data_IF_751392076406
#
_entry.id   IF_751392076406
#
_cell.length_a   1.000
_cell.length_b   1.000
_cell.length_c   1.000
_cell.angle_alpha   90.00
_cell.angle_beta   90.00
_cell.angle_gamma   90.00
#
_symmetry.space_group_name_H-M   'P 1'
#
loop_
_entity.id
_entity.type
_entity.pdbx_description
1 polymer ?
#
# COMPACT_ATOMS: atom_id res chain seq x y z
N UNK A 1 2.16 18.64 -11.10
CA UNK A 1 3.01 17.03 -11.03
C UNK A 1 4.09 16.73 -12.03
N UNK A 2 5.17 15.98 -11.49
CA UNK A 2 6.24 15.74 -12.62
C UNK A 2 5.85 14.58 -13.01
N UNK A 3 5.84 14.45 -14.32
CA UNK A 3 5.50 12.91 -14.57
C UNK A 3 6.69 11.87 -14.52
N UNK A 4 8.07 12.64 -14.06
CA UNK A 4 9.26 11.47 -13.48
C UNK A 4 8.65 10.77 -12.44
N UNK A 5 7.49 11.47 -12.12
CA UNK A 5 7.53 11.03 -10.84
C UNK A 5 6.23 9.85 -10.34
N UNK A 6 5.47 9.96 -11.70
CA UNK A 6 4.15 9.27 -12.33
C UNK A 6 5.01 8.22 -12.43
N UNK A 7 5.92 8.42 -13.58
CA UNK A 7 6.70 7.07 -14.22
C UNK A 7 6.77 6.22 -13.49
N UNK A 8 7.88 7.23 -12.02
CA UNK A 8 8.58 5.84 -11.15
C UNK A 8 7.30 5.38 -10.00
N UNK A 9 6.25 6.29 -9.90
CA UNK A 9 5.45 5.31 -8.89
C UNK A 9 4.60 4.16 -9.62
N UNK A 10 4.10 4.56 -11.28
CA UNK A 10 3.74 3.35 -11.89
C UNK A 10 4.76 1.82 -11.75
N UNK A 11 5.71 2.42 -12.04
CA UNK A 11 7.21 1.75 -12.09
C UNK A 11 7.09 0.17 -10.71
N UNK A 12 7.11 1.36 -9.82
CA UNK A 12 7.31 0.64 -8.53
C UNK A 12 5.88 -0.53 -8.31
N UNK A 13 4.62 0.44 -8.48
CA UNK A 13 3.43 -1.24 -9.00
C UNK A 13 4.04 -1.91 -9.45
N UNK A 14 4.11 -1.43 -10.75
CA UNK A 14 4.16 -2.82 -11.51
C UNK A 14 5.46 -3.95 -11.41
N UNK A 15 6.03 -3.38 -10.48
CA UNK A 15 7.55 -4.31 -10.15
C UNK A 15 7.41 -5.11 -9.17
N UNK A 16 6.07 -4.60 -7.73
CA UNK A 16 6.10 -5.07 -6.83
C UNK A 16 4.75 -5.90 -6.15
N UNK A 17 4.31 -7.05 -6.61
CA UNK A 17 3.08 -7.58 -6.72
C UNK A 17 2.42 -7.28 -5.35
N UNK A 18 3.17 -6.93 -4.59
CA UNK A 18 2.41 -6.21 -3.21
C UNK A 18 2.99 -5.05 -2.65
N UNK A 19 2.40 -4.02 -2.57
CA UNK A 19 3.00 -2.78 -2.43
C UNK A 19 1.85 -1.85 -1.23
N UNK A 20 2.46 -1.04 -0.59
CA UNK A 20 1.65 -0.50 0.35
C UNK A 20 2.21 0.94 0.72
N UNK A 21 1.63 2.27 0.63
CA UNK A 21 2.18 3.07 0.42
C UNK A 21 1.58 3.24 2.28
N UNK A 22 2.70 4.32 2.95
CA UNK A 22 3.10 4.43 4.35
C UNK A 22 3.27 5.03 5.15
N UNK A 23 3.11 5.80 6.07
CA UNK A 23 3.37 6.72 6.40
C UNK A 23 3.78 5.68 8.53
N UNK A 24 4.69 5.40 9.17
CA UNK A 24 5.49 4.68 9.95
C UNK A 24 4.63 5.50 11.47
N UNK A 25 4.21 6.54 11.09
CA UNK A 25 3.46 7.43 12.40
C UNK A 25 2.12 7.16 12.73
N UNK A 26 1.15 6.85 11.24
CA UNK A 26 0.04 6.59 11.44
C UNK A 26 -0.55 4.99 12.02
N UNK A 27 -1.74 5.27 12.56
CA UNK A 27 -2.33 4.80 13.02
C UNK A 27 -3.07 3.24 12.10
N UNK A 28 -3.49 4.05 11.25
CA UNK A 28 -4.51 2.73 10.01
C UNK A 28 -3.25 2.38 9.34
N UNK A 29 -1.54 2.69 9.75
CA UNK A 29 -1.16 2.09 8.69
C UNK A 29 -0.23 1.15 9.66
N UNK A 30 -0.28 1.12 10.89
CA UNK A 30 -0.03 0.40 12.02
C UNK A 30 -1.04 -0.86 12.24
N UNK A 31 -2.22 -0.65 12.00
CA UNK A 31 -3.69 -1.30 11.91
C UNK A 31 -3.54 -2.36 10.67
N UNK A 32 -2.98 -1.77 9.51
CA UNK A 32 -2.59 -2.68 8.32
C UNK A 32 -1.13 -3.64 8.45
N UNK A 33 0.01 -3.06 9.73
CA UNK A 33 0.55 -3.76 9.51
C UNK A 33 0.28 -4.91 10.44
N UNK A 34 -0.20 -4.79 11.48
CA UNK A 34 -0.87 -6.15 12.64
C UNK A 34 -1.49 -7.29 11.83
N UNK A 35 -2.41 -6.60 10.46
CA UNK A 35 -3.23 -7.42 9.55
C UNK A 35 -1.68 -8.31 8.69
N UNK A 36 -0.92 -7.86 8.22
CA UNK A 36 0.68 -8.55 7.47
C UNK A 36 1.16 -9.36 8.36
N UNK A 37 1.20 -9.20 10.37
CA UNK A 37 2.12 -9.66 11.22
C UNK A 37 0.98 -10.98 11.13
N UNK A 38 -0.14 -10.81 11.31
CA UNK A 38 -1.31 -12.01 11.63
C UNK A 38 -1.13 -12.79 10.43
N UNK A 39 -1.05 -12.06 9.15
CA UNK A 39 -1.29 -13.72 8.29
C UNK A 39 0.25 -13.91 7.60
N UNK A 40 1.18 -13.50 8.06
CA UNK A 40 2.26 -13.61 8.64
C UNK A 40 3.05 -13.81 6.99
N UNK A 41 2.81 -12.35 6.36
CA UNK A 41 2.76 -11.60 4.95
C UNK A 41 4.04 -10.58 5.02
N UNK A 42 4.29 -9.68 5.93
CA UNK A 42 4.72 -8.79 6.01
C UNK A 42 6.21 -8.77 5.04
N UNK A 43 6.73 -9.62 5.06
CA UNK A 43 8.15 -9.91 4.18
C UNK A 43 8.02 -10.13 2.68
N UNK A 44 6.38 -9.80 2.09
CA UNK A 44 6.34 -10.32 0.93
C UNK A 44 5.82 -8.78 0.88
N UNK A 45 5.45 -8.08 1.79
CA UNK A 45 5.02 -6.26 1.12
C UNK A 45 5.97 -5.23 0.80
N UNK A 46 6.09 -4.85 -0.37
CA UNK A 46 7.09 -4.17 -0.64
C UNK A 46 6.41 -2.77 -0.13
N UNK A 47 6.70 -2.34 1.27
CA UNK A 47 6.27 -0.79 1.92
C UNK A 47 7.52 0.24 1.98
N UNK A 48 6.20 0.88 1.68
CA UNK A 48 6.97 2.96 1.67
C UNK A 48 6.81 3.44 2.24
N UNK A 49 7.47 3.84 3.50
CA UNK A 49 6.83 4.65 4.52
C UNK A 49 7.46 6.23 3.98
N UNK A 50 6.90 6.88 3.76
CA UNK A 50 7.03 8.29 3.17
C UNK A 50 8.20 9.22 4.06
N UNK A 51 7.41 8.92 5.73
CA UNK A 51 8.30 9.17 6.53
C UNK A 51 9.54 9.50 6.83
N UNK A 52 10.04 8.44 6.07
CA UNK A 52 11.45 8.23 6.35
C UNK A 52 11.91 8.22 5.32
N UNK A 53 11.79 9.48 4.60
CA UNK A 53 12.73 9.36 3.30
C UNK A 53 13.66 10.13 3.83
N UNK A 54 14.83 10.29 2.97
CA UNK A 54 15.60 11.56 3.43
C UNK A 54 15.33 13.28 3.07
N UNK A 55 14.97 13.00 1.53
CA UNK A 55 14.23 13.99 0.85
C UNK A 55 13.16 13.88 1.12
N UNK A 56 12.41 15.12 1.56
CA UNK A 56 11.40 14.78 2.28
C UNK A 56 10.25 15.96 0.60
N UNK A 57 11.00 16.39 0.25
CA UNK A 57 10.84 17.09 -1.03
C UNK A 57 10.18 15.92 -1.92
N UNK A 58 11.45 14.95 -1.82
CA UNK A 58 11.22 13.68 -2.72
C UNK A 58 9.72 12.74 -2.71
N UNK A 59 9.75 12.93 -1.19
CA UNK A 59 8.76 11.94 -0.74
C UNK A 59 7.36 12.60 -0.67
N UNK A 60 7.20 13.90 -0.95
CA UNK A 60 5.87 14.91 -1.44
C UNK A 60 5.65 14.12 -2.80
N UNK A 61 6.40 15.04 -3.52
CA UNK A 61 6.59 14.12 -4.82
C UNK A 61 5.90 13.13 -5.14
N UNK A 62 6.27 12.09 -4.59
CA UNK A 62 6.36 10.54 -4.93
C UNK A 62 4.79 10.30 -4.38
N UNK A 63 4.75 10.66 -2.82
CA UNK A 63 3.34 11.07 -2.44
C UNK A 63 1.93 11.62 -3.32
N UNK A 64 2.48 12.35 -4.31
CA UNK A 64 1.01 13.34 -5.18
C UNK A 64 0.90 12.24 -6.54
N UNK A 65 2.10 11.88 -6.59
CA UNK A 65 2.30 10.87 -7.92
C UNK A 65 1.16 9.53 -7.61
N UNK A 66 1.71 9.03 -6.34
CA UNK A 66 0.26 7.93 -6.43
C UNK A 66 -0.61 8.10 -5.61
N UNK A 67 -1.20 9.23 -5.49
CA UNK A 67 -2.74 9.92 -5.32
C UNK A 67 -2.96 10.23 -6.90
N UNK A 68 -2.41 10.58 -7.66
CA UNK A 68 -2.52 10.52 -9.11
C UNK A 68 -3.17 9.14 -9.81
N UNK A 69 -2.34 8.49 -9.38
CA UNK A 69 -3.00 6.77 -9.48
C UNK A 69 -3.32 5.82 -8.98
N UNK A 70 -3.80 6.40 -7.87
CA UNK A 70 -5.04 5.81 -7.27
C UNK A 70 -5.96 6.64 -7.22
N UNK A 71 -6.31 7.49 -7.50
CA UNK A 71 -7.52 8.22 -7.29
C UNK A 71 -7.87 9.24 -6.50
N UNK A 72 -6.74 9.24 -5.26
CA UNK A 72 -7.18 9.39 -3.93
C UNK A 72 -6.11 9.77 -3.11
N UNK A 73 -5.74 10.54 -2.17
CA UNK A 73 -4.63 10.96 -1.39
C UNK A 73 -5.34 10.05 -0.08
N UNK A 74 -4.61 9.17 0.47
CA UNK A 74 -4.89 8.26 1.35
C UNK A 74 -3.46 7.69 2.21
N UNK A 75 -3.31 7.14 3.31
CA UNK A 75 -2.56 6.23 3.93
C UNK A 75 -3.04 5.60 4.69
N UNK A 76 -3.26 4.24 5.17
CA UNK A 76 -2.15 3.34 3.80
C UNK A 76 -3.48 3.24 2.51
N UNK A 77 -2.11 3.00 1.39
CA UNK A 77 -2.99 3.04 0.03
C UNK A 77 -2.47 1.41 -0.17
N UNK A 78 -2.96 0.43 -0.58
CA UNK A 78 -2.10 -0.73 -0.82
C UNK A 78 -2.08 -1.29 -2.86
N UNK A 79 -1.84 -1.98 -3.10
CA UNK A 79 -1.54 -2.25 -4.10
C UNK A 79 -1.36 -3.63 -4.45
N UNK A 80 -2.39 -4.20 -5.46
CA UNK A 80 -1.64 -6.00 -5.80
C UNK A 80 -1.40 -5.98 -6.83
N UNK A 81 -0.75 -6.79 -7.05
CA UNK A 81 -0.59 -7.05 -9.01
C UNK A 81 -0.99 -5.32 -9.81
N UNK A 82 -0.31 -4.69 -9.26
CA UNK A 82 -1.09 -3.75 -10.14
C UNK A 82 -1.51 -2.62 -9.64
N UNK A 83 -2.28 -2.80 -9.13
CA UNK A 83 -4.09 -2.58 -9.25
C UNK A 83 -4.31 -2.30 -7.46
N UNK A 84 -4.88 -1.08 -7.52
CA UNK A 84 -5.34 -0.64 -6.07
C UNK A 84 -5.81 -1.50 -5.42
N UNK A 85 -5.84 -2.02 -4.51
CA UNK A 85 -6.56 -3.50 -3.43
C UNK A 85 -7.68 -2.20 -2.55
N UNK A 86 -6.71 -1.21 -1.85
CA UNK A 86 -7.49 -0.34 -1.36
C UNK A 86 -6.89 0.29 0.21
N UNK A 87 -7.49 0.25 1.17
CA UNK A 87 -6.99 1.04 2.00
C UNK A 87 -7.20 0.01 3.23
N UNK A 88 -7.19 0.49 4.73
CA UNK A 88 -7.37 0.43 5.86
C UNK A 88 -9.33 -0.08 5.96
N UNK A 89 -9.57 0.83 5.42
CA UNK A 89 -11.21 0.33 5.63
C UNK A 89 -11.56 -0.82 4.70
N UNK A 90 -10.85 -0.89 3.76
CA UNK A 90 -11.42 -1.95 3.05
C UNK A 90 -11.16 -3.17 4.10
N UNK A 91 -10.05 -3.04 4.27
CA UNK A 91 -9.61 -4.65 5.35
C UNK A 91 -10.08 -4.87 6.64
N UNK A 92 -10.72 -3.82 7.50
CA UNK A 92 -11.63 -3.95 7.94
C UNK A 92 -13.46 -4.05 7.99
N UNK A 93 -13.74 -3.88 6.90
CA UNK A 93 -14.69 -4.27 6.14
C UNK A 93 -14.61 -5.71 5.69
N UNK A 94 -13.56 -6.29 5.23
CA UNK A 94 -13.53 -7.71 4.53
C UNK A 94 -12.81 -8.80 5.84
N UNK A 95 -12.45 -8.26 7.39
CA UNK A 95 -12.33 -8.62 8.08
C UNK A 95 -13.59 -9.13 8.81
N UNK A 96 -14.29 -8.02 8.70
CA UNK A 96 -16.05 -8.00 9.41
C UNK A 96 -16.67 -8.91 8.85
N UNK A 97 -16.87 -8.96 7.35
CA UNK A 97 -17.37 -9.91 6.74
C UNK A 97 -17.43 -11.01 6.67
N UNK A 98 -15.63 -11.84 6.94
CA UNK A 98 -15.14 -13.05 7.34
C UNK A 98 -14.62 -13.48 5.85
N UNK A 99 -14.08 -12.41 5.01
CA UNK A 99 -13.57 -12.38 3.46
C UNK A 99 -12.06 -11.95 3.24
N UNK A 100 -11.69 -11.63 4.27
CA UNK A 100 -9.92 -11.22 3.98
C UNK A 100 -9.35 -12.57 3.68
N UNK A 101 -9.15 -13.43 4.33
CA UNK A 101 -8.48 -14.85 3.93
C UNK A 101 -8.80 -15.35 2.73
N UNK A 102 -9.81 -15.22 2.13
CA UNK A 102 -10.31 -15.49 0.93
C UNK A 102 -9.73 -14.70 -0.29
N UNK A 103 -9.74 -13.21 0.35
CA UNK A 103 -8.76 -12.04 -0.87
C UNK A 103 -7.53 -12.43 -0.97
N UNK A 104 -6.91 -12.63 0.39
CA UNK A 104 -5.70 -12.77 0.23
C UNK A 104 -4.91 -14.11 -0.81
N UNK A 105 -5.73 -15.12 -0.39
CA UNK A 105 -6.00 -16.28 -1.55
C UNK A 105 -5.59 -16.04 -2.86
N UNK A 106 -6.83 -15.83 -2.77
CA UNK A 106 -7.43 -15.13 -3.95
C UNK A 106 -6.18 -14.32 -5.36
N UNK A 107 -5.38 -13.52 -4.69
CA UNK A 107 -4.27 -12.62 -4.85
C UNK A 107 -3.11 -13.30 -4.93
N UNK A 108 -2.99 -15.06 -4.19
CA UNK A 108 -1.98 -15.16 -4.00
C UNK A 108 -0.70 -14.96 -2.72
N UNK A 109 -0.91 -14.36 -2.15
CA UNK A 109 -0.38 -13.50 -1.11
C UNK A 109 -0.28 -14.58 -0.24
N UNK A 110 -1.49 -15.32 0.18
CA UNK A 110 -1.23 -16.81 1.34
C UNK A 110 -2.14 -17.63 0.23
N UNK A 111 -1.51 -19.28 0.96
CA UNK A 111 -1.91 -20.10 0.20
C UNK A 111 -3.03 -21.26 0.35
#
# INVERSE_FOLDING_TARGET
MSKEYIERAQELVNNHPYLMLSKSWCPDCHYTYEIWNQYNVKEKIYIIELDKFEDQNEAEELEKAFTEIAGRKWVPTIFFHGKILGTEEDLKRWTKEGKLSEIFKDSHLIN
#
